data_IF_127353112052
#
_entry.id   IF_127353112052
#
_cell.length_a   1.000
_cell.length_b   1.000
_cell.length_c   1.000
_cell.angle_alpha   90.00
_cell.angle_beta   90.00
_cell.angle_gamma   90.00
#
_symmetry.space_group_name_H-M   'P 1'
#
loop_
_entity.id
_entity.type
_entity.pdbx_description
1 polymer ?
#
# COMPACT_ATOMS: atom_id res chain seq x y z
N UNK A 1 19.38 4.79 30.92
CA UNK A 1 19.14 4.55 28.97
C UNK A 1 20.32 5.25 28.99
N UNK A 2 21.31 4.68 28.39
CA UNK A 2 22.74 5.40 27.54
C UNK A 2 22.13 6.07 26.56
N UNK A 3 22.36 7.26 26.43
CA UNK A 3 22.25 8.74 25.49
C UNK A 3 22.67 8.73 24.03
N UNK A 4 22.59 7.73 23.40
CA UNK A 4 23.67 7.94 21.74
C UNK A 4 23.19 9.34 21.48
N UNK A 5 24.24 9.93 21.16
CA UNK A 5 24.48 10.85 20.04
C UNK A 5 24.40 10.42 18.73
N UNK A 6 23.26 10.68 18.22
CA UNK A 6 22.94 9.96 16.56
C UNK A 6 22.99 10.98 15.48
N UNK A 7 24.50 11.97 16.28
CA UNK A 7 25.14 12.69 15.17
C UNK A 7 26.79 11.97 14.85
N UNK A 8 27.05 11.31 15.79
CA UNK A 8 28.49 10.47 15.56
C UNK A 8 28.40 9.03 14.93
N UNK A 9 28.88 8.76 13.54
CA UNK A 9 28.99 7.94 13.04
C UNK A 9 28.89 6.25 13.19
N UNK A 10 29.78 6.02 14.41
CA UNK A 10 30.30 5.36 15.41
C UNK A 10 28.93 5.17 16.31
N UNK A 11 28.41 5.55 17.14
CA UNK A 11 27.38 5.58 17.92
C UNK A 11 26.69 5.03 17.11
N UNK A 12 25.72 6.08 15.80
CA UNK A 12 25.04 5.19 15.07
C UNK A 12 24.61 3.61 14.79
N UNK A 13 26.29 3.38 14.08
CA UNK A 13 26.05 2.02 14.14
C UNK A 13 26.12 1.07 15.00
N UNK A 14 26.64 1.76 16.85
CA UNK A 14 26.49 0.51 17.30
C UNK A 14 24.96 0.48 17.80
N UNK A 15 24.19 1.30 18.07
CA UNK A 15 22.86 1.42 18.08
C UNK A 15 21.88 0.31 16.99
N UNK A 16 22.00 0.42 15.58
CA UNK A 16 21.72 -0.14 14.92
C UNK A 16 22.32 -1.56 14.92
N UNK A 17 23.20 -1.91 15.23
CA UNK A 17 23.84 -3.32 15.77
C UNK A 17 23.33 -3.60 16.74
N UNK A 18 22.77 -2.84 17.71
CA UNK A 18 21.99 -3.86 19.03
C UNK A 18 20.80 -3.67 18.77
N UNK A 19 20.09 -2.70 18.04
CA UNK A 19 18.36 -2.79 17.60
C UNK A 19 18.45 -4.13 16.58
N UNK A 20 19.39 -4.40 15.91
CA UNK A 20 19.72 -5.58 15.05
C UNK A 20 19.58 -7.40 16.42
N UNK A 21 20.44 -7.05 16.93
CA UNK A 21 19.68 -7.99 18.24
C UNK A 21 18.84 -8.28 18.69
N UNK A 22 18.43 -6.94 18.92
CA UNK A 22 16.77 -7.40 19.98
C UNK A 22 16.08 -7.84 18.87
N UNK A 23 16.07 -7.28 17.96
CA UNK A 23 14.99 -7.83 16.80
C UNK A 23 15.19 -9.56 16.81
N UNK A 24 16.67 -9.89 16.44
CA UNK A 24 16.89 -11.52 16.87
C UNK A 24 16.58 -11.88 17.62
N UNK A 25 16.59 -11.58 18.60
CA UNK A 25 16.21 -12.36 19.79
C UNK A 25 14.51 -12.05 20.46
N UNK A 26 13.77 -11.39 19.46
CA UNK A 26 12.54 -11.34 19.99
C UNK A 26 11.82 -11.80 19.27
N UNK A 27 12.39 -11.50 17.37
CA UNK A 27 11.74 -13.24 16.15
C UNK A 27 11.93 -14.16 17.29
N UNK A 28 13.61 -14.59 17.11
CA UNK A 28 13.97 -16.15 16.81
C UNK A 28 13.53 -16.63 18.38
N UNK A 29 13.53 -16.18 19.35
CA UNK A 29 13.62 -16.49 20.72
C UNK A 29 12.14 -16.47 21.59
N UNK A 30 11.88 -15.13 21.54
CA UNK A 30 10.02 -14.83 21.72
C UNK A 30 9.22 -15.14 20.77
N UNK A 31 9.93 -15.37 19.46
CA UNK A 31 8.78 -15.80 18.26
C UNK A 31 7.36 -14.59 18.53
N UNK A 32 8.17 -13.27 18.47
CA UNK A 32 6.89 -11.81 18.04
C UNK A 32 6.99 -11.72 17.21
N UNK A 33 5.57 -11.95 16.52
CA UNK A 33 5.31 -11.43 14.98
C UNK A 33 5.80 -10.22 14.29
N UNK A 34 5.27 -9.24 14.87
CA UNK A 34 5.65 -7.75 14.78
C UNK A 34 7.11 -7.57 15.04
N UNK A 35 7.61 -8.32 16.26
CA UNK A 35 9.24 -7.98 15.91
C UNK A 35 10.36 -8.90 14.72
N UNK A 36 9.58 -10.34 14.15
CA UNK A 36 9.84 -10.45 13.20
C UNK A 36 9.84 -9.63 11.78
N UNK A 37 8.75 -8.90 11.61
CA UNK A 37 8.65 -8.08 10.79
C UNK A 37 9.58 -7.08 10.59
N UNK A 38 9.94 -6.33 11.86
CA UNK A 38 10.76 -5.57 12.26
C UNK A 38 12.41 -5.86 11.57
N UNK A 39 12.50 -7.21 11.92
CA UNK A 39 13.87 -8.16 11.67
C UNK A 39 13.89 -8.15 10.13
N UNK A 40 12.73 -8.35 9.55
CA UNK A 40 12.89 -8.29 8.43
C UNK A 40 12.73 -6.59 7.37
N UNK A 41 12.60 -5.73 7.94
CA UNK A 41 12.58 -4.49 7.56
C UNK A 41 14.32 -3.87 7.64
N UNK A 42 14.87 -4.08 8.49
CA UNK A 42 16.03 -4.40 8.98
C UNK A 42 16.85 -4.31 8.06
N UNK A 43 16.26 -6.03 7.49
CA UNK A 43 17.52 -6.46 6.66
C UNK A 43 17.14 -5.66 5.16
N UNK A 44 16.09 -5.86 4.95
CA UNK A 44 15.52 -5.11 3.95
C UNK A 44 16.76 -3.96 3.52
N UNK A 45 16.12 -3.18 4.56
CA UNK A 45 16.36 -1.36 4.44
C UNK A 45 17.82 -0.95 4.88
N UNK A 46 18.16 -1.91 5.97
CA UNK A 46 19.83 -1.59 6.78
C UNK A 46 20.87 -2.59 6.61
N UNK A 47 20.10 -3.61 5.86
CA UNK A 47 21.69 -4.80 5.67
C UNK A 47 22.03 -4.63 4.31
N UNK A 48 20.29 -4.22 3.56
CA UNK A 48 20.12 -4.20 2.11
C UNK A 48 20.28 -6.10 1.71
N UNK A 49 19.90 -7.08 2.49
CA UNK A 49 19.85 -8.36 2.58
C UNK A 49 18.60 -8.95 2.40
N UNK A 50 17.95 -8.26 0.77
CA UNK A 50 16.72 -8.91 0.55
C UNK A 50 16.61 -9.97 0.90
N UNK A 51 17.87 -10.85 0.45
CA UNK A 51 17.70 -12.44 0.27
C UNK A 51 16.51 -12.58 1.83
N UNK A 52 17.74 -12.82 2.57
CA UNK A 52 17.25 -13.10 4.26
C UNK A 52 15.84 -12.27 4.83
N UNK A 53 16.04 -10.85 4.24
CA UNK A 53 14.05 -10.08 4.53
C UNK A 53 12.92 -10.99 3.59
N UNK A 54 13.28 -11.47 2.85
CA UNK A 54 12.40 -12.38 1.68
C UNK A 54 12.23 -13.70 2.93
N UNK A 55 12.83 -14.40 3.63
CA UNK A 55 12.78 -15.14 4.14
C UNK A 55 11.99 -15.26 5.32
N UNK A 56 12.39 -14.29 5.94
CA UNK A 56 11.82 -13.53 7.56
C UNK A 56 10.61 -13.61 7.17
N UNK A 57 10.04 -12.67 6.04
CA UNK A 57 8.42 -12.28 5.52
C UNK A 57 7.84 -13.71 5.67
N UNK A 58 8.60 -14.53 4.42
CA UNK A 58 7.60 -15.94 4.67
C UNK A 58 7.47 -16.51 5.53
N UNK A 59 8.89 -17.02 6.31
CA UNK A 59 8.70 -17.41 7.48
C UNK A 59 7.75 -16.67 8.54
N UNK A 60 7.51 -15.64 8.80
CA UNK A 60 6.51 -14.99 9.87
C UNK A 60 5.05 -15.19 9.11
N UNK A 61 4.82 -14.84 7.84
CA UNK A 61 3.73 -15.29 7.12
C UNK A 61 2.98 -16.41 7.51
N UNK A 62 3.64 -17.48 7.31
CA UNK A 62 4.00 -18.76 7.36
C UNK A 62 3.48 -19.40 8.26
N UNK A 63 4.29 -19.19 9.61
CA UNK A 63 3.97 -19.76 11.34
C UNK A 63 2.80 -18.80 11.89
N UNK A 64 2.95 -17.55 11.87
CA UNK A 64 2.45 -16.49 12.43
C UNK A 64 1.14 -15.94 11.94
N UNK A 65 0.72 -16.18 10.73
CA UNK A 65 -0.06 -15.53 10.18
C UNK A 65 -0.18 -13.75 10.20
N UNK A 66 1.19 -13.40 10.58
CA UNK A 66 1.36 -12.02 10.58
C UNK A 66 1.04 -11.18 8.92
N UNK A 67 -0.22 -10.43 8.53
CA UNK A 67 -1.07 -9.76 7.75
C UNK A 67 0.44 -9.08 7.14
N UNK A 68 0.86 -8.60 7.45
CA UNK A 68 2.10 -7.46 6.94
C UNK A 68 3.36 -8.21 6.18
N UNK A 69 3.34 -9.31 6.75
CA UNK A 69 4.75 -9.67 6.08
C UNK A 69 4.54 -10.59 5.37
N UNK A 70 3.24 -11.09 5.03
CA UNK A 70 1.82 -11.95 4.10
C UNK A 70 2.04 -10.99 3.02
N UNK A 71 1.98 -9.86 3.12
CA UNK A 71 2.16 -8.34 2.00
C UNK A 71 3.34 -8.73 1.27
N UNK A 72 4.24 -8.46 2.33
CA UNK A 72 5.38 -8.00 1.88
C UNK A 72 6.26 -9.07 0.96
N UNK A 73 6.13 -10.28 1.67
CA UNK A 73 6.32 -11.70 0.93
C UNK A 73 5.89 -11.52 -0.48
N UNK A 74 4.49 -11.27 -0.67
CA UNK A 74 3.96 -11.27 -2.17
C UNK A 74 4.32 -9.96 -2.89
N UNK A 75 4.50 -9.18 -2.21
CA UNK A 75 5.31 -7.91 -3.50
C UNK A 75 6.54 -8.52 -3.82
N UNK A 76 7.36 -8.79 -3.25
CA UNK A 76 8.74 -9.51 -3.41
C UNK A 76 8.24 -10.14 -4.91
N UNK A 77 7.15 -11.59 -4.45
CA UNK A 77 6.95 -12.49 -5.24
C UNK A 77 6.45 -11.88 -6.89
N UNK A 78 5.86 -10.69 -6.68
CA UNK A 78 5.88 -9.62 -7.54
C UNK A 78 6.76 -8.88 -8.59
N UNK A 79 7.72 -8.23 -7.69
CA UNK A 79 8.68 -8.17 -8.29
C UNK A 79 10.40 -8.81 -8.84
N UNK A 80 10.33 -9.83 -8.20
CA UNK A 80 11.11 -10.76 -7.94
C UNK A 80 12.88 -10.25 -7.88
N UNK A 81 12.98 -9.72 -7.13
CA UNK A 81 14.15 -8.89 -6.77
C UNK A 81 14.81 -10.18 -5.77
N UNK A 82 15.82 -10.32 -6.34
CA UNK A 82 16.36 -11.58 -5.53
C UNK A 82 15.55 -13.00 -5.25
N UNK A 83 14.79 -13.20 -5.67
CA UNK A 83 13.90 -14.28 -5.84
C UNK A 83 13.05 -14.38 -7.24
N UNK A 84 12.60 -15.46 -7.88
CA UNK A 84 11.52 -15.78 -8.63
C UNK A 84 10.63 -15.05 -8.62
N UNK A 85 10.12 -14.23 -9.74
CA UNK A 85 8.77 -14.11 -9.85
C UNK A 85 7.85 -14.94 -10.46
N UNK A 86 6.19 -14.90 -9.19
CA UNK A 86 5.58 -15.45 -9.71
C UNK A 86 4.44 -15.37 -8.83
N UNK A 87 3.47 -14.75 -10.29
CA UNK A 87 2.52 -13.65 -9.91
C UNK A 87 1.42 -14.38 -8.56
N UNK A 88 1.03 -15.65 -9.21
CA UNK A 88 0.52 -16.70 -8.78
C UNK A 88 0.10 -16.64 -7.03
N UNK A 89 1.76 -17.25 -6.58
CA UNK A 89 1.79 -17.43 -5.43
C UNK A 89 2.06 -15.51 -5.05
N UNK A 90 2.54 -14.81 -5.33
CA UNK A 90 2.31 -13.59 -5.17
C UNK A 90 1.26 -13.06 -4.43
N UNK A 91 -0.55 -13.47 -5.35
CA UNK A 91 -1.43 -13.49 -5.31
C UNK A 91 -1.92 -14.00 -3.94
N UNK A 92 -1.42 -15.48 -3.94
CA UNK A 92 -2.08 -16.00 -2.54
C UNK A 92 -1.81 -15.39 -1.41
N UNK A 93 -0.56 -15.26 -1.05
CA UNK A 93 0.07 -13.99 -0.24
C UNK A 93 -0.42 -12.85 0.66
N UNK A 94 -0.96 -12.19 -0.74
CA UNK A 94 -1.46 -10.84 -0.44
C UNK A 94 -2.74 -10.85 0.02
N UNK A 95 -3.44 -12.14 -0.43
CA UNK A 95 -4.75 -12.55 -0.07
C UNK A 95 -4.91 -12.84 1.53
N UNK A 96 -3.42 -13.96 1.66
CA UNK A 96 -3.75 -14.38 3.13
C UNK A 96 -3.05 -13.01 3.67
N UNK A 97 -1.99 -11.93 3.45
CA UNK A 97 -2.20 -10.74 4.68
C UNK A 97 -3.52 -9.90 3.95
N UNK A 98 -4.49 -9.53 3.53
CA UNK A 98 -5.72 -9.28 3.66
C UNK A 98 -6.40 -9.88 4.53
N UNK A 99 -6.41 -11.21 4.61
CA UNK A 99 -7.31 -12.24 5.60
C UNK A 99 -7.00 -12.03 6.96
N UNK A 100 -5.59 -11.38 7.14
CA UNK A 100 -5.14 -11.02 8.37
C UNK A 100 -4.74 -9.48 8.98
N UNK A 101 -5.66 -8.84 8.45
CA UNK A 101 -5.60 -7.58 8.94
C UNK A 101 -4.97 -6.43 8.25
N UNK A 102 -3.99 -6.85 7.00
CA UNK A 102 -3.31 -5.66 6.45
C UNK A 102 -4.25 -5.42 5.37
N UNK A 103 -4.74 -4.25 5.04
CA UNK A 103 -5.37 -3.61 4.54
C UNK A 103 -4.62 -3.43 2.90
N UNK A 104 -2.86 -3.34 3.21
CA UNK A 104 -2.35 -3.14 1.81
C UNK A 104 -2.07 -4.07 1.11
N UNK A 105 -2.31 -5.64 1.77
CA UNK A 105 -2.68 -7.42 1.08
C UNK A 105 -3.58 -6.86 0.14
N UNK A 106 -4.89 -6.30 0.57
CA UNK A 106 -6.19 -6.34 -0.06
C UNK A 106 -5.91 -5.34 -1.15
N UNK A 107 -5.37 -4.56 -1.09
CA UNK A 107 -5.12 -3.14 -2.67
C UNK A 107 -4.11 -4.08 -3.11
N UNK A 108 -3.47 -4.65 -2.81
CA UNK A 108 -1.98 -5.00 -4.02
C UNK A 108 -2.66 -6.84 -4.46
N UNK A 109 -3.31 -7.41 -3.80
CA UNK A 109 -3.76 -8.76 -4.61
C UNK A 109 -5.39 -7.97 -5.62
N UNK A 110 -6.03 -7.32 -4.92
CA UNK A 110 -6.97 -6.86 -5.93
C UNK A 110 -6.63 -6.09 -7.22
N UNK A 111 -5.14 -5.66 -7.47
CA UNK A 111 -4.63 -5.11 -8.22
C UNK A 111 -4.13 -5.37 -9.35
N UNK A 112 -3.29 -7.22 -8.41
CA UNK A 112 -2.84 -7.59 -9.36
C UNK A 112 -3.96 -9.05 -9.87
N UNK A 113 -5.00 -8.96 -9.42
CA UNK A 113 -6.43 -9.47 -10.47
C UNK A 113 -6.68 -8.76 -10.95
N UNK A 114 -6.69 -7.52 -11.18
CA UNK A 114 -7.14 -6.52 -12.44
C UNK A 114 -6.35 -6.21 -13.28
N UNK A 115 -5.03 -6.53 -12.93
CA UNK A 115 -3.88 -6.67 -14.04
C UNK A 115 -4.11 -7.75 -15.19
N UNK A 116 -3.72 -7.24 -16.36
CA UNK A 116 -3.34 -8.26 -17.35
C UNK A 116 -2.57 -9.54 -16.54
N UNK A 117 -2.40 -10.01 -15.71
CA UNK A 117 -1.63 -11.33 -15.55
C UNK A 117 -2.68 -12.25 -14.98
N UNK A 118 -2.42 -13.20 -15.63
CA UNK A 118 -3.68 -14.31 -16.05
C UNK A 118 -2.67 -15.17 -14.45
N UNK A 119 -4.15 -15.28 -13.09
CA UNK A 119 -3.74 -15.90 -12.14
C UNK A 119 -4.75 -17.60 -12.49
N UNK A 120 -5.27 -17.82 -11.80
CA UNK A 120 -5.52 -19.68 -11.70
C UNK A 120 -7.32 -19.44 -11.87
N UNK A 121 -7.99 -18.44 -11.64
CA UNK A 121 -9.50 -18.42 -11.97
C UNK A 121 -9.63 -18.05 -13.62
N UNK A 122 -10.82 -18.01 -13.81
CA UNK A 122 -11.32 -17.59 -15.31
C UNK A 122 -11.10 -15.85 -15.10
N UNK A 123 -10.89 -15.08 -15.93
CA UNK A 123 -10.99 -13.93 -15.98
C UNK A 123 -12.11 -13.18 -15.36
N UNK A 124 -13.03 -13.41 -15.44
CA UNK A 124 -14.10 -12.95 -14.74
C UNK A 124 -14.55 -12.78 -13.34
N UNK A 125 -13.88 -14.25 -13.02
CA UNK A 125 -14.21 -14.48 -11.65
C UNK A 125 -12.75 -13.91 -10.93
N UNK A 126 -11.33 -13.40 -11.51
CA UNK A 126 -10.60 -12.63 -11.16
C UNK A 126 -11.08 -11.02 -11.14
N UNK A 127 -11.95 -10.64 -12.29
CA UNK A 127 -11.53 -9.28 -11.95
C UNK A 127 -13.23 -9.24 -11.17
N UNK A 128 -13.60 -9.80 -10.80
CA UNK A 128 -15.16 -9.74 -9.48
C UNK A 128 -14.54 -9.94 -8.52
N UNK A 129 -13.28 -11.26 -8.09
CA UNK A 129 -12.21 -11.08 -6.73
C UNK A 129 -11.48 -9.78 -6.49
N UNK A 130 -11.25 -9.33 -7.57
CA UNK A 130 -10.28 -8.21 -7.30
C UNK A 130 -10.98 -6.37 -7.22
N UNK A 131 -12.13 -6.97 -7.38
CA UNK A 131 -13.00 -5.52 -6.70
C UNK A 131 -13.52 -5.95 -5.60
N UNK A 132 -13.81 -7.10 -5.40
CA UNK A 132 -14.12 -7.23 -4.02
C UNK A 132 -12.56 -7.03 -2.92
N UNK A 133 -12.06 -7.30 -3.02
CA UNK A 133 -10.52 -7.06 -2.31
C UNK A 133 -10.41 -5.61 -2.53
N UNK A 134 -10.57 -4.61 -3.64
CA UNK A 134 -10.27 -3.32 -3.96
C UNK A 134 -11.25 -2.99 -2.47
N UNK A 135 -12.17 -3.24 -2.35
CA UNK A 135 -13.89 -3.26 -1.96
C UNK A 135 -13.15 -2.76 -0.53
N UNK A 136 -12.58 -3.87 0.18
CA UNK A 136 -12.12 -4.37 1.47
C UNK A 136 -11.01 -3.48 1.88
N UNK A 137 -10.46 -3.29 0.93
CA UNK A 137 -9.14 -2.33 0.51
C UNK A 137 -9.56 -1.09 1.02
N UNK A 138 -10.23 -0.10 0.50
CA UNK A 138 -10.73 1.59 0.79
C UNK A 138 -11.78 0.76 1.91
N UNK A 139 -12.84 0.00 2.17
CA UNK A 139 -13.32 -0.11 3.26
C UNK A 139 -12.34 0.47 4.36
N UNK A 140 -11.52 0.06 4.27
CA UNK A 140 -10.35 -0.01 5.92
C UNK A 140 -9.37 1.07 5.17
N UNK A 141 -9.86 2.14 4.47
CA UNK A 141 -9.17 3.65 4.35
C UNK A 141 -7.87 3.46 3.45
N UNK A 142 -8.01 2.47 2.69
CA UNK A 142 -6.53 2.39 1.39
C UNK A 142 -7.34 3.36 0.54
N UNK A 143 -6.94 4.73 -0.01
CA UNK A 143 -7.04 5.61 0.22
C UNK A 143 -7.05 5.27 -1.60
N UNK A 144 -5.80 4.79 -2.31
CA UNK A 144 -6.13 4.01 -3.53
C UNK A 144 -6.54 3.22 -3.88
N UNK A 145 -6.83 2.16 -2.95
CA UNK A 145 -8.06 0.97 -3.33
C UNK A 145 -9.15 2.20 -3.66
N UNK A 146 -9.49 3.08 -3.01
CA UNK A 146 -11.14 3.48 -3.39
C UNK A 146 -10.69 4.46 -4.58
N UNK A 147 -9.78 4.96 -5.38
CA UNK A 147 -9.11 5.46 -6.18
C UNK A 147 -9.03 4.85 -7.49
N UNK A 148 -8.49 3.59 -7.48
CA UNK A 148 -9.03 2.59 -8.02
C UNK A 148 -10.48 2.27 -8.72
N UNK A 149 -10.54 1.72 -7.42
CA UNK A 149 -12.68 1.50 -7.44
C UNK A 149 -13.12 2.74 -8.29
N UNK A 150 -13.58 3.82 -8.36
CA UNK A 150 -13.53 4.65 -8.34
C UNK A 150 -13.53 5.08 -9.67
N UNK A 151 -12.31 4.78 -10.51
CA UNK A 151 -12.02 4.87 -11.71
C UNK A 151 -12.46 3.19 -12.64
N UNK A 152 -13.01 2.60 -12.11
CA UNK A 152 -13.72 1.33 -12.49
C UNK A 152 -14.73 1.33 -12.70
N UNK A 153 -15.67 2.50 -11.57
CA UNK A 153 -17.25 2.43 -11.96
C UNK A 153 -17.35 3.64 -12.93
N UNK A 154 -16.20 4.59 -12.93
CA UNK A 154 -16.58 5.68 -13.87
C UNK A 154 -15.96 5.42 -15.31
N UNK A 155 -15.76 3.92 -15.76
CA UNK A 155 -14.80 3.71 -16.83
C UNK A 155 -15.88 2.49 -17.32
N UNK A 156 -16.04 1.71 -16.76
CA UNK A 156 -16.78 0.14 -16.86
C UNK A 156 -15.33 -0.50 -16.89
N UNK A 157 -16.24 -2.03 -16.82
CA UNK A 157 -15.10 -2.84 -17.24
C UNK A 157 -16.52 -3.91 -18.73
N UNK A 158 -15.76 -4.09 -19.97
CA UNK A 158 -16.92 -4.34 -21.02
C UNK A 158 -17.37 -6.27 -20.41
N UNK A 159 -18.70 -6.01 -20.51
CA UNK A 159 -18.76 -7.34 -20.72
C UNK A 159 -19.49 -7.66 -18.63
N UNK A 160 -18.34 -7.44 -17.86
CA UNK A 160 -18.13 -7.56 -16.69
C UNK A 160 -18.58 -6.53 -15.64
N UNK A 161 -18.85 -5.09 -15.77
CA UNK A 161 -18.88 -4.29 -14.62
C UNK A 161 -19.46 -2.76 -15.86
N UNK A 162 -20.69 -2.49 -15.12
CA UNK A 162 -21.09 -1.42 -16.05
C UNK A 162 -20.91 -0.48 -15.10
N UNK A 163 -20.73 0.65 -15.82
CA UNK A 163 -20.56 2.21 -15.24
C UNK A 163 -21.26 2.18 -14.87
N UNK A 164 -21.26 2.67 -13.44
CA UNK A 164 -22.18 3.53 -12.31
C UNK A 164 -21.45 4.83 -11.59
N UNK A 165 -21.76 6.21 -12.20
CA UNK A 165 -21.40 7.29 -12.04
C UNK A 165 -21.80 7.80 -10.32
N UNK A 166 -22.92 7.27 -9.76
CA UNK A 166 -23.05 7.53 -8.61
C UNK A 166 -22.10 7.18 -7.34
N UNK A 167 -21.53 5.29 -7.30
CA UNK A 167 -20.94 4.89 -6.77
C UNK A 167 -19.42 5.50 -7.09
N UNK A 168 -19.31 5.76 -8.55
CA UNK A 168 -17.68 6.47 -8.42
C UNK A 168 -17.59 7.24 -8.04
N UNK A 169 -18.53 8.61 -7.92
CA UNK A 169 -18.84 9.55 -7.03
C UNK A 169 -18.94 9.35 -5.31
N UNK A 170 -19.22 8.59 -5.16
CA UNK A 170 -18.72 8.13 -3.82
C UNK A 170 -17.37 7.24 -3.39
N UNK A 171 -16.96 7.28 -3.62
CA UNK A 171 -15.51 6.51 -3.62
C UNK A 171 -14.26 7.41 -4.22
N UNK A 172 -14.95 8.10 -5.06
CA UNK A 172 -13.97 9.56 -5.37
C UNK A 172 -14.16 10.45 -4.34
N UNK A 173 -14.82 10.99 -3.42
CA UNK A 173 -15.57 11.67 -2.08
C UNK A 173 -14.61 11.33 -0.99
N UNK A 174 -14.84 9.80 -0.71
CA UNK A 174 -14.13 8.92 0.50
C UNK A 174 -12.80 8.96 0.02
N UNK A 175 -12.31 8.55 -1.11
CA UNK A 175 -10.42 9.08 -1.38
C UNK A 175 -10.07 10.51 -1.57
N UNK A 176 -10.52 11.33 -1.83
CA UNK A 176 -10.84 12.90 -1.41
C UNK A 176 -10.41 12.91 -0.21
N UNK A 177 -11.56 13.03 0.64
CA UNK A 177 -11.39 12.62 2.18
C UNK A 177 -10.23 12.03 3.09
N UNK A 178 -9.71 11.11 2.61
CA UNK A 178 -8.33 10.50 2.80
C UNK A 178 -6.96 11.27 1.79
N UNK A 179 -7.50 13.09 1.48
CA UNK A 179 -6.23 13.26 1.12
C UNK A 179 -5.49 13.20 -0.33
N UNK A 180 -6.39 12.13 -1.32
CA UNK A 180 -6.04 12.32 -2.62
C UNK A 180 -6.03 13.36 -3.30
N UNK A 181 -5.48 14.22 -3.63
CA UNK A 181 -5.83 15.23 -4.73
C UNK A 181 -6.22 15.54 -6.05
N UNK A 182 -6.02 13.80 -6.38
CA UNK A 182 -6.39 13.64 -7.81
C UNK A 182 -7.95 12.97 -7.91
N UNK A 183 -8.04 12.60 -6.72
CA UNK A 183 -9.75 11.74 -6.23
C UNK A 183 -10.02 13.41 -5.96
N UNK A 184 -9.87 14.30 -5.38
CA UNK A 184 -10.83 15.87 -5.41
C UNK A 184 -10.53 16.36 -6.61
N UNK A 185 -9.73 15.82 -7.68
CA UNK A 185 -10.16 16.63 -8.80
C UNK A 185 -11.05 16.12 -9.56
N UNK A 186 -10.85 14.59 -9.51
CA UNK A 186 -12.10 13.78 -10.08
C UNK A 186 -13.89 14.32 -9.25
N UNK A 187 -13.77 14.60 -7.95
CA UNK A 187 -15.25 14.87 -7.35
C UNK A 187 -15.22 16.33 -8.10
N UNK A 188 -14.34 17.23 -8.36
CA UNK A 188 -14.49 18.58 -8.86
C UNK A 188 -15.05 18.40 -10.44
N UNK A 189 -14.67 17.89 -10.76
CA UNK A 189 -15.07 17.10 -12.78
C UNK A 189 -16.64 16.54 -12.41
N UNK A 190 -17.07 15.55 -11.42
CA UNK A 190 -18.13 15.25 -11.60
C UNK A 190 -18.93 16.37 -10.91
N UNK A 191 -19.32 17.34 -10.43
CA UNK A 191 -19.52 18.13 -9.46
C UNK A 191 -19.91 19.75 -10.98
N UNK A 192 -18.73 19.32 -11.73
CA UNK A 192 -18.66 20.22 -13.43
C UNK A 192 -19.60 20.03 -13.76
N UNK A 193 -20.10 18.49 -14.44
CA UNK A 193 -20.42 17.67 -15.56
C UNK A 193 -21.73 16.93 -14.82
N UNK A 194 -22.05 16.87 -13.61
CA UNK A 194 -23.09 16.49 -13.21
C UNK A 194 -23.22 14.74 -13.29
N UNK A 195 -21.92 14.41 -13.26
CA UNK A 195 -21.50 13.11 -12.92
C UNK A 195 -21.87 12.59 -12.24
N UNK A 196 -22.92 11.33 -12.09
CA UNK A 196 -23.08 10.70 -10.52
C UNK A 196 -23.72 11.66 -9.38
N UNK A 197 -23.47 12.73 -9.56
CA UNK A 197 -24.34 14.07 -8.83
C UNK A 197 -25.06 15.11 -8.90
N UNK A 198 -25.40 15.84 -8.77
CA UNK A 198 -26.16 17.10 -9.38
C UNK A 198 -24.82 18.05 -9.69
N UNK A 199 -25.16 18.77 -10.35
CA UNK A 199 -24.07 20.09 -11.45
C UNK A 199 -24.27 20.60 -10.33
N UNK A 200 -23.35 21.43 -9.63
CA UNK A 200 -22.78 22.17 -9.08
C UNK A 200 -20.99 23.04 -9.12
N UNK A 201 -21.13 23.98 -10.07
CA UNK A 201 -19.80 25.05 -9.97
C UNK A 201 -19.21 25.53 -8.24
N UNK A 202 -20.20 25.93 -7.49
CA UNK A 202 -19.18 26.12 -6.65
C UNK A 202 -18.83 24.92 -6.01
N UNK A 203 -19.52 23.77 -5.75
CA UNK A 203 -18.43 22.50 -4.76
C UNK A 203 -17.47 22.30 -6.32
N UNK A 204 -17.56 22.45 -7.03
CA UNK A 204 -16.71 22.28 -8.46
C UNK A 204 -15.20 22.99 -7.90
N UNK A 205 -15.65 24.01 -7.86
CA UNK A 205 -14.80 24.94 -7.30
C UNK A 205 -13.93 24.46 -5.75
N UNK A 206 -14.48 24.29 -4.76
CA UNK A 206 -14.26 23.94 -3.86
C UNK A 206 -13.63 23.01 -4.01
N UNK A 207 -13.90 21.82 -4.91
CA UNK A 207 -13.01 20.39 -4.63
C UNK A 207 -11.85 20.84 -5.45
N UNK A 208 -11.76 21.76 -6.43
CA UNK A 208 -10.61 22.00 -7.26
C UNK A 208 -9.71 22.59 -6.12
N UNK A 209 -10.04 23.63 -5.94
CA UNK A 209 -9.07 24.26 -4.26
C UNK A 209 -8.34 23.71 -3.28
N UNK A 210 -9.57 22.45 -3.07
CA UNK A 210 -8.87 21.38 -2.04
C UNK A 210 -8.16 20.74 -2.68
N UNK A 211 -8.20 20.06 -3.84
CA UNK A 211 -7.18 19.31 -4.61
C UNK A 211 -5.82 20.28 -4.99
N UNK A 212 -5.98 21.51 -4.79
CA UNK A 212 -4.55 22.77 -5.43
C UNK A 212 -3.67 22.67 -4.16
N UNK A 213 -4.58 22.81 -2.74
CA UNK A 213 -3.84 22.50 -2.01
C UNK A 213 -3.36 21.60 -1.15
N UNK A 214 -3.77 20.04 -1.04
CA UNK A 214 -3.22 19.06 -0.81
C UNK A 214 -2.09 19.00 -1.72
N UNK A 215 -1.78 18.99 -2.96
CA UNK A 215 -0.44 18.76 -3.83
C UNK A 215 0.44 20.10 -3.54
N UNK A 216 0.03 21.17 -3.09
CA UNK A 216 1.01 22.34 -2.37
C UNK A 216 1.76 21.61 -1.41
N UNK A 217 1.11 21.25 -0.58
CA UNK A 217 1.38 20.43 0.87
C UNK A 217 2.41 19.52 0.72
N UNK A 218 1.62 18.42 0.00
CA UNK A 218 2.59 17.03 -0.83
C UNK A 218 4.07 17.39 -1.46
N UNK A 219 3.84 18.75 -1.99
CA UNK A 219 5.27 19.62 -2.81
C UNK A 219 5.75 19.52 -1.77
N UNK A 220 5.87 20.61 -0.55
CA UNK A 220 6.39 21.16 0.36
C UNK A 220 6.71 20.07 1.49
N UNK A 221 6.10 18.80 1.34
CA UNK A 221 6.79 17.75 2.60
C UNK A 221 7.28 16.80 1.51
N UNK A 222 7.67 17.03 0.45
CA UNK A 222 8.54 16.24 -0.39
C UNK A 222 9.89 17.09 -0.13
N UNK A 223 9.94 18.38 -0.59
CA UNK A 223 11.12 19.18 -0.32
C UNK A 223 11.74 19.15 1.20
N UNK A 224 10.69 19.07 2.01
CA UNK A 224 11.37 18.88 3.53
C UNK A 224 12.03 17.39 3.98
N UNK A 225 11.60 16.38 3.25
CA UNK A 225 12.11 14.98 3.97
C UNK A 225 13.39 14.71 2.58
N UNK A 226 14.57 15.80 3.35
CA UNK A 226 16.01 14.93 2.84
C UNK A 226 16.81 14.45 3.53
N UNK A 227 16.82 13.18 3.87
CA UNK A 227 17.78 11.91 4.78
C UNK A 227 19.01 11.98 3.66
N UNK A 228 19.97 12.04 4.32
CA UNK A 228 21.33 11.80 3.61
C UNK A 228 22.46 13.13 4.17
N UNK A 229 21.63 14.07 5.07
CA UNK A 229 22.45 15.52 4.55
C UNK A 229 23.31 15.50 6.36
N UNK A 230 23.81 14.09 6.87
CA UNK A 230 24.24 13.30 7.64
C UNK A 230 26.15 12.99 6.90
N UNK A 231 25.89 12.58 5.60
CA UNK A 231 27.23 12.16 5.08
C UNK A 231 27.89 13.23 4.28
N UNK A 232 27.75 14.86 4.34
CA UNK A 232 28.46 15.84 3.40
C UNK A 232 29.01 16.62 4.33
N UNK A 233 29.52 16.13 5.95
CA UNK A 233 30.22 16.91 6.80
C UNK A 233 31.71 16.69 7.31
#
# INVERSE_FOLDING_TARGET
>A
MAKYDLKSSEEVQEYLKNLHIEYQFGCLNEKKPEVCHLLGDYNESIKQDSKEAIKIYKNNCDEFNYGRSCTKYGDYKVIGKECAKDPIEAFKYMQKGCDNSDPRGCLHAGALALSQTKLESSKDSQISLGIKLLRKACDANQEKACFYLSGIFLSGIEGIIEKNLKEAYVLSLKCCELNNPYACANVSLMHKKGDGVQQNTELANTFRLRAEEIMKELQQNRNSIKFHQGINL
#
